data_IF_274454678357
#
_entry.id   IF_274454678357
#
_cell.length_a   1.000
_cell.length_b   1.000
_cell.length_c   1.000
_cell.angle_alpha   90.00
_cell.angle_beta   90.00
_cell.angle_gamma   90.00
#
_symmetry.space_group_name_H-M   'P 1'
#
loop_
_entity.id
_entity.type
_entity.pdbx_description
1 polymer ?
#
# COMPACT_ATOMS: atom_id res chain seq x y z
N UNK A 1 4.43 -23.95 3.99
CA UNK A 1 4.85 -22.92 4.37
C UNK A 1 5.86 -21.96 3.00
N UNK A 2 6.61 -22.67 3.04
CA UNK A 2 7.73 -21.83 1.97
C UNK A 2 7.43 -21.75 0.81
N UNK A 3 6.73 -22.32 0.61
CA UNK A 3 6.17 -22.24 -1.29
C UNK A 3 5.11 -21.08 -1.48
N UNK A 4 3.61 -21.07 -0.21
CA UNK A 4 2.87 -20.18 -0.12
C UNK A 4 3.74 -18.41 0.36
N UNK A 5 4.72 -19.04 0.88
CA UNK A 5 5.47 -17.33 0.77
C UNK A 5 6.41 -16.61 -0.35
N UNK A 6 6.77 -18.35 -0.94
CA UNK A 6 7.41 -17.42 -2.40
C UNK A 6 6.12 -17.04 -3.40
N UNK A 7 4.66 -18.06 -3.39
CA UNK A 7 3.97 -17.41 -4.12
C UNK A 7 3.56 -16.14 -3.83
N UNK A 8 3.77 -15.28 -2.58
CA UNK A 8 2.39 -14.47 -2.12
C UNK A 8 4.00 -13.20 -3.06
N UNK A 9 5.56 -13.88 -2.31
CA UNK A 9 6.20 -12.99 -2.96
C UNK A 9 6.41 -12.64 -5.00
N UNK A 10 5.82 -13.45 -5.67
CA UNK A 10 5.88 -13.44 -6.75
C UNK A 10 4.82 -12.82 -7.45
N UNK A 11 3.76 -13.27 -6.82
CA UNK A 11 2.57 -12.46 -6.79
C UNK A 11 2.47 -11.00 -6.63
N UNK A 12 3.18 -10.21 -5.22
CA UNK A 12 2.87 -9.20 -5.43
C UNK A 12 4.00 -8.51 -6.40
N UNK A 13 4.93 -9.18 -6.72
CA UNK A 13 6.10 -8.57 -7.71
C UNK A 13 5.51 -8.55 -9.16
N UNK A 14 4.71 -9.72 -9.13
CA UNK A 14 4.44 -9.96 -11.29
C UNK A 14 3.09 -9.21 -11.28
N UNK A 15 2.37 -8.63 -10.11
CA UNK A 15 1.07 -8.16 -10.82
C UNK A 15 0.92 -6.97 -11.46
N UNK A 16 2.10 -5.97 -11.87
CA UNK A 16 1.90 -4.82 -12.91
C UNK A 16 2.01 -5.70 -14.35
N UNK A 17 2.79 -6.70 -14.60
CA UNK A 17 3.19 -6.99 -15.88
C UNK A 17 2.96 -8.30 -16.44
N UNK A 18 1.93 -8.93 -15.41
CA UNK A 18 1.40 -10.92 -15.71
C UNK A 18 0.22 -10.37 -15.41
N UNK A 19 -1.00 -10.63 -16.62
CA UNK A 19 -2.04 -10.67 -16.44
C UNK A 19 -2.79 -11.87 -15.99
N UNK A 20 -3.59 -11.82 -14.86
CA UNK A 20 -4.27 -12.58 -14.21
C UNK A 20 -3.60 -13.59 -13.29
N UNK A 21 -2.34 -14.50 -13.82
CA UNK A 21 -1.80 -14.94 -13.05
C UNK A 21 -1.11 -14.85 -11.65
N UNK A 22 -0.99 -14.17 -11.40
CA UNK A 22 -0.48 -13.14 -10.02
C UNK A 22 -1.85 -13.44 -9.30
N UNK A 23 -2.99 -13.24 -9.54
CA UNK A 23 -4.08 -12.78 -9.18
C UNK A 23 -4.76 -14.70 -8.90
N UNK A 24 -4.25 -15.39 -9.21
CA UNK A 24 -4.57 -17.24 -9.51
C UNK A 24 -3.36 -17.25 -8.67
N UNK A 25 -2.50 -17.11 -8.79
CA UNK A 25 -0.83 -17.82 -7.80
C UNK A 25 -1.36 -17.05 -5.92
N UNK A 26 -2.02 -15.79 -5.92
CA UNK A 26 -2.32 -15.60 -5.01
C UNK A 26 -3.66 -16.08 -4.34
N UNK A 27 -5.01 -16.63 -5.01
CA UNK A 27 -5.64 -17.58 -4.33
C UNK A 27 -4.93 -18.99 -4.00
N UNK A 28 -3.80 -19.44 -5.08
CA UNK A 28 -3.63 -20.65 -4.72
C UNK A 28 -3.25 -20.32 -2.79
N UNK A 29 -2.32 -19.64 -2.98
CA UNK A 29 -1.46 -19.73 -1.67
C UNK A 29 -2.58 -19.42 -0.34
N UNK A 30 -3.79 -18.61 -0.74
CA UNK A 30 -5.04 -18.47 0.15
C UNK A 30 -5.64 -20.17 1.00
N UNK A 31 -5.87 -20.87 -0.22
CA UNK A 31 -6.20 -22.30 -0.27
C UNK A 31 -5.16 -23.10 0.28
N UNK A 32 -4.09 -22.55 -0.07
CA UNK A 32 -3.07 -23.78 0.57
C UNK A 32 -2.99 -23.49 2.54
N UNK A 33 -3.22 -22.22 1.93
CA UNK A 33 -3.38 -21.31 3.85
C UNK A 33 -4.33 -22.09 4.63
N UNK A 34 -6.00 -21.69 3.98
CA UNK A 34 -6.65 -22.99 4.58
C UNK A 34 -6.82 -24.03 5.07
N UNK A 35 -6.20 -24.68 4.02
CA UNK A 35 -6.07 -26.38 4.13
C UNK A 35 -4.96 -26.31 5.23
N UNK A 36 -4.12 -25.59 5.10
CA UNK A 36 -2.94 -25.87 6.51
C UNK A 36 -3.39 -25.67 7.45
N UNK A 37 -4.34 -24.71 7.78
CA UNK A 37 -5.05 -24.51 8.92
C UNK A 37 -5.99 -25.43 9.91
N UNK A 38 -6.51 -26.51 8.58
CA UNK A 38 -7.44 -27.41 9.01
C UNK A 38 -6.54 -28.44 9.56
N UNK A 39 -4.98 -28.47 9.00
CA UNK A 39 -4.05 -29.76 9.63
C UNK A 39 -3.47 -29.22 10.63
N UNK A 40 -3.19 -28.05 10.90
CA UNK A 40 -2.58 -27.74 12.27
C UNK A 40 -3.38 -28.86 13.46
N UNK A 41 -2.41 -29.63 13.92
CA UNK A 41 -2.41 -30.57 15.02
C UNK A 41 -2.44 -30.23 16.21
N UNK A 42 -1.14 -28.76 16.67
CA UNK A 42 -1.18 -28.32 17.47
C UNK A 42 -1.73 -27.31 18.40
N UNK A 43 -3.08 -27.17 18.61
CA UNK A 43 -4.10 -26.31 19.31
C UNK A 43 -3.49 -26.02 20.62
N UNK A 44 -2.96 -26.80 21.41
CA UNK A 44 -2.45 -26.95 22.98
C UNK A 44 -1.48 -25.49 22.67
N UNK A 45 -1.81 -24.60 24.00
CA UNK A 45 -1.46 -23.54 23.73
C UNK A 45 -1.31 -22.36 22.91
N UNK A 46 -2.73 -22.33 22.38
CA UNK A 46 -3.26 -21.81 21.08
C UNK A 46 -3.96 -20.14 22.22
N UNK A 47 -4.38 -20.45 22.78
CA UNK A 47 -4.67 -18.95 23.81
C UNK A 47 -3.29 -18.56 24.44
N UNK A 48 -2.60 -18.90 24.56
CA UNK A 48 -1.12 -18.24 25.14
C UNK A 48 -0.66 -17.80 24.14
N UNK A 49 -0.12 -18.29 22.90
CA UNK A 49 -0.07 -18.04 21.48
C UNK A 49 -0.76 -16.66 20.90
N UNK A 50 -2.05 -16.40 20.97
CA UNK A 50 -3.10 -15.44 20.56
C UNK A 50 -2.70 -14.32 21.88
N UNK A 51 -2.69 -14.56 23.20
CA UNK A 51 -2.18 -13.48 23.81
C UNK A 51 -0.67 -12.90 23.51
N UNK A 52 0.21 -13.58 23.65
CA UNK A 52 1.48 -13.13 23.07
C UNK A 52 1.99 -12.65 21.53
N UNK A 53 0.71 -12.58 21.06
CA UNK A 53 0.82 -12.08 19.14
C UNK A 53 -0.45 -11.01 19.43
N UNK A 54 -1.15 -10.55 20.64
CA UNK A 54 -1.79 -9.58 20.59
C UNK A 54 -2.05 -8.23 19.59
N UNK A 55 -1.49 -7.67 19.40
CA UNK A 55 -1.44 -6.57 18.64
C UNK A 55 -0.83 -6.87 16.97
N UNK A 56 -0.07 -7.96 16.91
CA UNK A 56 -0.16 -8.33 15.35
C UNK A 56 -1.47 -9.13 14.76
N UNK A 57 -2.47 -9.98 15.96
CA UNK A 57 -3.56 -10.65 15.69
C UNK A 57 -4.49 -8.99 15.21
N UNK A 58 -4.66 -8.34 16.24
CA UNK A 58 -5.48 -7.69 15.89
C UNK A 58 -5.43 -6.26 14.87
N UNK A 59 -4.32 -6.46 14.29
CA UNK A 59 -3.67 -6.28 12.90
C UNK A 59 -4.23 -6.96 11.88
N UNK A 60 -4.04 -8.14 12.01
CA UNK A 60 -4.72 -9.06 11.04
C UNK A 60 -5.95 -8.88 11.07
N UNK A 61 -7.33 -8.89 12.33
CA UNK A 61 -8.43 -8.46 12.47
C UNK A 61 -8.75 -7.36 11.95
N UNK A 62 -7.73 -6.28 11.82
CA UNK A 62 -8.26 -5.13 11.11
C UNK A 62 -8.25 -5.28 9.61
N UNK A 63 -7.69 -5.73 9.24
CA UNK A 63 -7.54 -6.51 7.53
C UNK A 63 -8.55 -6.92 7.29
N UNK A 64 -9.01 -7.98 7.91
CA UNK A 64 -10.50 -8.67 7.26
C UNK A 64 -11.30 -7.92 7.78
N UNK A 65 -11.64 -6.75 8.78
CA UNK A 65 -12.95 -5.81 9.02
C UNK A 65 -13.04 -4.57 7.91
N UNK A 66 -11.41 -4.59 6.90
CA UNK A 66 -11.19 -3.29 6.26
C UNK A 66 -12.48 -4.13 5.16
N UNK A 67 -11.43 -5.68 5.10
CA UNK A 67 -12.19 -6.20 3.68
C UNK A 67 -13.70 -6.81 3.93
N UNK A 68 -14.25 -7.43 4.75
CA UNK A 68 -15.64 -7.30 5.47
C UNK A 68 -16.37 -6.21 5.01
N UNK A 69 -15.97 -4.95 5.76
CA UNK A 69 -17.05 -3.57 5.75
C UNK A 69 -17.16 -3.38 3.72
N UNK A 70 -16.24 -3.65 3.33
CA UNK A 70 -16.22 -3.27 1.43
C UNK A 70 -17.30 -4.57 1.25
N UNK A 71 -17.09 -5.82 1.56
CA UNK A 71 -17.90 -6.58 0.89
C UNK A 71 -19.23 -7.11 1.36
N UNK A 72 -19.83 -6.18 3.04
CA UNK A 72 -21.02 -5.98 3.63
C UNK A 72 -21.53 -5.22 2.26
N UNK A 73 -20.66 -3.61 2.57
CA UNK A 73 -21.36 -2.88 1.83
C UNK A 73 -21.94 -3.10 -0.07
N UNK A 74 -20.80 -3.67 -0.42
CA UNK A 74 -21.07 -3.98 -1.77
C UNK A 74 -22.25 -5.52 -1.83
N UNK A 75 -22.60 -5.92 -1.16
CA UNK A 75 -24.00 -7.36 -1.11
C UNK A 75 -24.88 -6.42 -0.52
N UNK A 76 -24.88 -5.57 -0.17
CA UNK A 76 -26.30 -4.31 0.80
C UNK A 76 -26.58 -3.38 -0.27
N UNK A 77 -25.90 -2.81 -0.66
CA UNK A 77 -26.53 -1.81 -1.40
C UNK A 77 -26.12 -2.73 -3.57
N UNK A 78 -27.24 -2.52 -3.96
CA UNK A 78 -27.36 -2.94 -5.17
C UNK A 78 -26.94 -1.87 -6.10
N UNK A 79 -26.36 -1.57 -7.09
CA UNK A 79 -25.93 -0.48 -7.99
C UNK A 79 -26.10 -0.60 -9.45
N UNK A 80 -26.67 0.24 -10.54
CA UNK A 80 -27.28 0.15 -11.60
C UNK A 80 -26.51 0.46 -12.85
N UNK A 81 -25.98 1.91 -12.47
CA UNK A 81 -25.31 2.44 -13.01
C UNK A 81 -22.90 2.53 -12.63
N UNK A 82 -23.45 2.55 -11.73
CA UNK A 82 -22.05 2.81 -10.85
C UNK A 82 -21.44 1.17 -10.42
N UNK A 83 -21.68 -0.17 -11.26
CA UNK A 83 -21.67 -1.37 -11.41
C UNK A 83 -20.24 -1.81 -10.71
N UNK A 84 -19.11 -0.96 -11.84
CA UNK A 84 -17.59 -1.11 -11.75
C UNK A 84 -17.39 -0.66 -10.35
N UNK A 85 -17.58 0.31 -9.58
CA UNK A 85 -17.39 0.40 -8.24
C UNK A 85 -17.96 -0.57 -7.03
N UNK A 86 -18.89 -1.00 -7.16
CA UNK A 86 -19.64 -2.24 -6.10
C UNK A 86 -18.41 -3.57 -6.55
N UNK A 87 -18.34 -3.79 -8.28
CA UNK A 87 -17.14 -5.03 -8.41
C UNK A 87 -15.76 -5.08 -7.87
N UNK A 88 -15.48 -3.65 -7.95
CA UNK A 88 -14.18 -3.53 -7.23
C UNK A 88 -13.82 -3.38 -5.45
N UNK A 89 -15.28 -3.28 -5.02
CA UNK A 89 -15.61 -3.33 -3.78
C UNK A 89 -15.62 -4.53 -3.35
N UNK A 90 -16.80 -5.34 -3.95
CA UNK A 90 -16.52 -6.86 -3.56
C UNK A 90 -15.49 -8.06 -3.91
N UNK A 91 -14.48 -7.66 -4.89
CA UNK A 91 -13.70 -7.91 -5.35
C UNK A 91 -12.36 -7.73 -4.41
N UNK A 92 -12.41 -6.67 -4.07
CA UNK A 92 -11.05 -5.80 -2.95
C UNK A 92 -11.28 -6.41 -1.72
N UNK A 93 -12.75 -6.36 -1.33
CA UNK A 93 -13.53 -6.76 0.31
C UNK A 93 -12.77 -8.67 0.20
N UNK A 94 -12.90 -9.53 -0.98
CA UNK A 94 -12.79 -10.73 -0.47
C UNK A 94 -11.10 -10.51 -0.81
N UNK A 95 -10.41 -10.45 -1.45
CA UNK A 95 -9.15 -10.59 -0.82
C UNK A 95 -8.24 -10.20 -0.09
N UNK A 96 -8.64 -9.14 0.76
CA UNK A 96 -8.52 -8.34 2.02
C UNK A 96 -8.50 -9.46 3.42
N UNK A 97 -9.91 -10.09 3.31
CA UNK A 97 -10.28 -11.12 3.75
C UNK A 97 -9.18 -12.29 3.79
N UNK A 98 -9.01 -12.40 2.54
CA UNK A 98 -8.13 -13.94 2.46
C UNK A 98 -6.75 -13.56 2.60
N UNK A 99 -6.58 -12.22 2.47
CA UNK A 99 -5.10 -11.60 2.67
C UNK A 99 -4.90 -12.12 4.64
N UNK A 100 -5.76 -11.76 5.40
CA UNK A 100 -5.85 -12.02 6.80
C UNK A 100 -6.12 -13.48 7.61
N UNK A 101 -6.86 -14.04 6.33
CA UNK A 101 -6.76 -15.32 6.74
C UNK A 101 -5.37 -16.53 6.77
N UNK A 102 -4.32 -15.91 5.32
CA UNK A 102 -3.42 -16.20 5.05
C UNK A 102 -2.15 -15.69 6.00
N UNK A 103 -2.39 -14.55 6.55
CA UNK A 103 -1.31 -13.92 7.36
C UNK A 103 -1.57 -14.83 8.74
N UNK A 104 -2.47 -15.06 9.29
CA UNK A 104 -2.77 -15.74 10.40
C UNK A 104 -2.18 -17.17 10.42
N UNK A 105 -2.23 -17.75 9.25
CA UNK A 105 -1.45 -19.02 8.98
C UNK A 105 -0.01 -19.17 9.09
N UNK A 106 0.43 -18.27 8.24
CA UNK A 106 1.85 -17.73 8.30
C UNK A 106 2.65 -17.67 9.27
N UNK A 107 1.58 -16.53 9.75
CA UNK A 107 2.39 -16.02 11.53
C UNK A 107 2.37 -17.25 12.33
N UNK A 108 1.73 -17.95 12.71
CA UNK A 108 1.48 -19.91 13.07
C UNK A 108 2.76 -19.79 12.93
N UNK A 109 3.01 -20.17 11.63
CA UNK A 109 4.08 -21.12 11.18
C UNK A 109 5.52 -20.28 10.54
N UNK A 110 5.79 -19.12 11.36
CA UNK A 110 6.74 -18.16 10.61
C UNK A 110 8.34 -19.22 10.99
N UNK A 111 8.24 -20.03 12.14
CA UNK A 111 9.22 -20.65 12.70
C UNK A 111 9.36 -21.52 11.25
N UNK A 112 9.09 -22.15 10.52
CA UNK A 112 9.24 -22.85 9.48
C UNK A 112 9.30 -22.29 8.08
N UNK A 113 9.55 -20.92 8.18
CA UNK A 113 10.58 -20.04 6.80
C UNK A 113 11.79 -20.18 6.57
N UNK A 114 12.35 -20.82 5.85
CA UNK A 114 13.95 -21.31 5.69
C UNK A 114 14.51 -19.67 5.07
N UNK A 115 15.58 -19.78 6.17
CA UNK A 115 16.55 -18.53 5.25
C UNK A 115 16.86 -18.37 3.75
N UNK A 116 17.04 -19.72 2.99
CA UNK A 116 17.42 -19.91 2.02
C UNK A 116 15.71 -19.09 1.22
N UNK A 117 14.63 -19.29 1.82
CA UNK A 117 13.21 -18.83 1.01
C UNK A 117 13.30 -17.16 1.55
N UNK A 118 14.03 -17.00 2.01
CA UNK A 118 14.24 -15.31 2.61
C UNK A 118 14.93 -14.61 1.77
N UNK A 119 16.53 -15.33 1.40
CA UNK A 119 17.38 -15.06 0.32
C UNK A 119 16.32 -14.93 -1.41
N UNK A 120 15.49 -16.40 -1.55
CA UNK A 120 14.76 -15.72 -2.78
C UNK A 120 13.98 -15.11 -2.76
N UNK A 121 13.02 -14.95 -1.85
CA UNK A 121 12.39 -13.64 -1.87
C UNK A 121 12.56 -12.66 -1.86
N UNK A 122 13.71 -12.20 -1.61
CA UNK A 122 14.58 -10.91 -1.78
C UNK A 122 15.20 -10.24 -3.07
N UNK A 123 15.95 -11.95 -3.60
CA UNK A 123 16.27 -11.82 -5.28
C UNK A 123 15.18 -11.68 -6.30
N UNK A 124 14.17 -12.53 -5.82
CA UNK A 124 12.81 -12.46 -6.48
C UNK A 124 12.59 -11.22 -6.82
N UNK A 125 11.94 -10.65 -6.03
CA UNK A 125 11.91 -9.33 -6.32
C UNK A 125 12.75 -7.72 -6.42
N UNK A 126 13.72 -8.02 -6.42
CA UNK A 126 14.97 -6.66 -7.05
C UNK A 126 14.86 -7.74 -9.04
N UNK A 127 14.37 -9.08 -9.61
CA UNK A 127 14.22 -9.31 -10.49
C UNK A 127 13.26 -8.91 -11.18
N UNK A 128 12.36 -8.93 -10.54
CA UNK A 128 10.49 -8.51 -10.73
C UNK A 128 10.38 -7.13 -10.46
N UNK A 129 10.99 -6.13 -9.83
CA UNK A 129 11.32 -5.03 -9.89
C UNK A 129 12.30 -4.25 -11.55
N UNK A 130 12.77 -5.14 -12.08
CA UNK A 130 13.89 -4.82 -13.04
C UNK A 130 13.36 -5.28 -13.64
N UNK A 131 12.09 -6.31 -14.32
CA UNK A 131 11.12 -6.69 -15.68
C UNK A 131 10.08 -5.51 -15.36
N UNK A 132 9.62 -4.98 -14.26
CA UNK A 132 8.80 -3.95 -14.38
C UNK A 132 9.41 -2.73 -15.08
N UNK A 133 11.11 -2.91 -15.12
CA UNK A 133 11.07 -0.98 -15.70
C UNK A 133 11.28 -1.29 -16.87
N UNK A 134 11.49 -2.94 -17.56
CA UNK A 134 11.82 -3.28 -18.73
C UNK A 134 10.06 -2.88 -19.55
N UNK A 135 9.04 -3.67 -18.79
CA UNK A 135 7.99 -3.38 -19.36
C UNK A 135 7.33 -1.96 -19.12
N UNK A 136 7.28 -1.11 -18.29
CA UNK A 136 7.43 0.28 -18.20
C UNK A 136 8.34 1.25 -19.11
N UNK A 137 9.32 0.75 -19.70
CA UNK A 137 10.25 1.16 -20.88
C UNK A 137 9.43 1.12 -22.32
N UNK A 138 9.56 -0.33 -22.27
CA UNK A 138 8.37 -0.52 -23.66
C UNK A 138 6.69 0.23 -23.73
N UNK A 139 6.15 0.08 -22.32
CA UNK A 139 5.06 1.15 -22.74
C UNK A 139 5.39 2.61 -22.99
N UNK A 140 6.70 3.39 -22.23
CA UNK A 140 7.22 4.23 -22.81
C UNK A 140 6.99 4.38 -24.28
N UNK A 141 8.01 3.73 -24.68
CA UNK A 141 8.67 3.43 -26.18
C UNK A 141 7.39 3.65 -27.27
N UNK A 142 6.29 2.97 -26.83
CA UNK A 142 5.16 3.36 -27.65
C UNK A 142 3.99 4.56 -27.63
N UNK A 143 4.95 5.76 -27.11
CA UNK A 143 4.33 6.96 -26.58
C UNK A 143 3.36 7.04 -25.88
N UNK A 144 3.05 6.27 -24.65
CA UNK A 144 2.57 6.99 -23.62
C UNK A 144 3.42 7.32 -22.24
N UNK A 145 2.86 8.55 -22.08
CA UNK A 145 3.49 9.41 -21.26
C UNK A 145 4.03 9.46 -19.81
N UNK A 146 2.32 8.73 -19.39
CA UNK A 146 2.46 8.12 -17.96
C UNK A 146 2.23 6.69 -18.15
N UNK A 147 3.22 6.01 -18.04
CA UNK A 147 2.93 4.60 -17.55
C UNK A 147 2.21 3.87 -16.54
N UNK A 148 0.74 2.95 -16.95
CA UNK A 148 0.16 2.45 -16.28
C UNK A 148 0.39 0.86 -15.83
N UNK A 149 1.06 0.10 -16.89
CA UNK A 149 1.01 -1.01 -17.40
C UNK A 149 0.02 -1.27 -16.73
N UNK A 150 -0.32 -3.13 -16.52
CA UNK A 150 -1.65 -3.41 -16.13
C UNK A 150 -2.37 -2.99 -15.40
N UNK A 151 -2.07 -1.85 -14.35
CA UNK A 151 -3.44 -1.21 -13.66
C UNK A 151 -4.04 -0.30 -14.56
N UNK A 152 -5.23 0.21 -14.00
CA UNK A 152 -6.00 0.77 -14.44
C UNK A 152 -5.67 2.14 -15.06
N UNK A 153 -5.20 2.24 -13.62
CA UNK A 153 -4.32 4.45 -13.70
C UNK A 153 -2.57 4.08 -13.54
N UNK A 154 -1.99 5.30 -13.67
CA UNK A 154 -0.46 5.41 -13.42
C UNK A 154 -1.03 5.82 -12.00
N UNK A 155 -2.26 6.34 -11.18
CA UNK A 155 -1.50 6.30 -9.58
C UNK A 155 -1.63 5.11 -9.01
N UNK A 156 -2.25 4.45 -9.72
CA UNK A 156 -2.73 2.53 -8.79
C UNK A 156 -1.07 2.18 -9.11
N UNK A 157 -0.98 1.97 -10.18
CA UNK A 157 0.64 1.40 -10.90
C UNK A 157 1.52 1.83 -9.51
N UNK A 158 1.53 3.40 -9.48
CA UNK A 158 2.92 4.30 -8.41
C UNK A 158 2.55 3.83 -7.19
N UNK A 159 0.91 3.45 -6.84
CA UNK A 159 1.01 2.99 -5.38
C UNK A 159 1.73 1.77 -5.43
N UNK A 160 1.21 0.73 -5.63
CA UNK A 160 2.08 -0.74 -6.12
C UNK A 160 3.40 -0.40 -6.32
N UNK A 161 4.02 0.52 -6.35
CA UNK A 161 5.26 0.36 -6.46
C UNK A 161 5.90 1.26 -5.56
N UNK A 162 5.37 1.93 -4.99
CA UNK A 162 5.84 1.86 -3.64
C UNK A 162 6.10 1.10 -2.52
N UNK A 163 4.98 0.40 -2.50
CA UNK A 163 4.41 -0.77 -1.37
C UNK A 163 5.47 -2.12 -1.89
N UNK A 164 5.94 -2.30 -2.89
CA UNK A 164 6.67 -3.27 -4.00
C UNK A 164 8.08 -2.75 -3.23
N UNK A 165 8.41 -1.60 -3.07
CA UNK A 165 9.78 -1.00 -3.11
C UNK A 165 9.98 -1.17 -1.39
N UNK A 166 9.69 -1.22 -0.52
CA UNK A 166 9.28 -1.08 0.65
C UNK A 166 9.37 -2.65 1.45
N UNK A 167 8.54 -3.43 0.54
CA UNK A 167 8.92 -5.04 0.74
C UNK A 167 10.02 -5.15 0.42
N UNK A 168 10.40 -4.94 -0.93
CA UNK A 168 11.95 -5.05 -1.41
C UNK A 168 13.14 -4.50 -0.40
N UNK A 169 13.15 -3.56 0.15
CA UNK A 169 14.20 -3.28 1.10
C UNK A 169 14.07 -3.92 2.40
N UNK A 170 12.92 -4.37 2.45
CA UNK A 170 12.56 -5.12 4.13
C UNK A 170 12.91 -6.46 3.63
N UNK A 171 13.13 -7.24 2.74
CA UNK A 171 13.11 -8.22 2.16
C UNK A 171 15.08 -8.64 2.08
N UNK A 172 15.33 -7.56 1.67
CA UNK A 172 17.07 -7.20 1.45
C UNK A 172 17.70 -7.50 2.92
N UNK A 173 17.22 -6.58 3.52
CA UNK A 173 17.50 -6.17 5.27
C UNK A 173 17.48 -7.70 5.75
N UNK A 174 16.48 -8.64 5.82
CA UNK A 174 16.71 -9.67 5.88
C UNK A 174 17.48 -10.53 5.42
N UNK A 175 17.68 -10.96 4.43
CA UNK A 175 18.46 -12.06 3.77
C UNK A 175 19.94 -11.50 3.59
N UNK A 176 20.12 -10.26 3.41
CA UNK A 176 21.84 -9.91 3.53
C UNK A 176 22.21 -9.06 4.75
N UNK A 177 23.40 -9.99 5.80
CA UNK A 177 23.59 -9.96 6.84
C UNK A 177 24.66 -8.63 6.69
N UNK A 178 25.42 -8.75 5.64
CA UNK A 178 26.95 -7.58 5.51
C UNK A 178 26.27 -6.31 5.28
N UNK A 179 26.93 -5.52 6.14
CA UNK A 179 26.49 -4.15 5.76
C UNK A 179 26.50 -3.37 4.36
N UNK A 180 27.84 -3.70 3.81
CA UNK A 180 28.30 -3.07 2.66
C UNK A 180 27.10 -3.40 1.26
N UNK A 181 26.95 -4.88 1.28
CA UNK A 181 26.28 -5.58 0.27
C UNK A 181 24.96 -5.35 0.35
N UNK A 182 24.42 -5.11 1.01
CA UNK A 182 22.82 -4.25 1.93
C UNK A 182 22.62 -2.78 1.32
N UNK A 183 23.97 -2.24 1.63
CA UNK A 183 23.78 -0.49 0.89
C UNK A 183 23.94 -0.61 -0.24
N UNK A 184 24.48 -1.30 -0.77
CA UNK A 184 24.80 -1.68 -2.25
C UNK A 184 23.17 -2.30 -3.11
N UNK A 185 22.47 -3.16 -2.50
CA UNK A 185 21.26 -3.47 -3.17
C UNK A 185 20.19 -2.37 -2.32
N UNK A 186 20.28 -1.69 -1.48
CA UNK A 186 19.60 -0.36 -1.37
C UNK A 186 19.63 0.49 -2.30
N UNK A 187 20.76 0.85 -2.65
CA UNK A 187 20.96 1.92 -3.57
C UNK A 187 20.67 1.45 -4.79
N UNK A 188 20.79 0.33 -5.45
CA UNK A 188 20.12 -0.49 -6.60
C UNK A 188 18.59 -0.44 -6.40
N UNK A 189 18.00 -0.50 -5.24
CA UNK A 189 16.86 -0.72 -5.57
C UNK A 189 15.98 0.71 -5.48
N UNK A 190 16.57 1.66 -4.86
CA UNK A 190 16.05 3.21 -4.77
C UNK A 190 16.47 3.57 -6.27
N UNK A 191 17.48 3.21 -7.20
CA UNK A 191 17.59 3.77 -8.61
C UNK A 191 16.16 3.23 -9.37
N UNK A 192 16.18 1.59 -9.21
CA UNK A 192 15.24 1.09 -10.10
C UNK A 192 13.45 2.05 -9.81
N UNK A 193 13.22 2.12 -8.25
CA UNK A 193 11.67 2.52 -8.00
C UNK A 193 11.74 3.83 -8.49
N UNK A 194 12.79 4.79 -7.86
CA UNK A 194 12.91 5.81 -8.51
C UNK A 194 12.76 5.84 -9.97
N UNK A 195 13.19 5.62 -11.13
CA UNK A 195 12.60 6.03 -12.22
C UNK A 195 11.51 4.81 -12.91
N UNK A 196 11.05 4.55 -12.13
CA UNK A 196 9.65 3.75 -12.45
C UNK A 196 8.70 4.90 -12.09
N UNK A 197 8.74 5.49 -10.46
CA UNK A 197 8.13 6.10 -10.25
C UNK A 197 7.89 7.47 -11.16
N UNK A 198 8.98 8.01 -11.74
CA UNK A 198 9.23 8.92 -12.22
C UNK A 198 8.81 8.95 -13.58
N UNK A 199 8.40 7.53 -14.22
CA UNK A 199 7.39 6.96 -15.14
C UNK A 199 6.16 7.48 -15.34
N UNK A 200 5.62 7.28 -14.06
CA UNK A 200 3.90 7.36 -13.90
C UNK A 200 3.75 8.34 -13.52
N UNK A 201 5.07 9.89 -13.40
CA UNK A 201 4.19 11.15 -12.65
C UNK A 201 3.40 11.69 -11.69
N UNK A 202 3.06 10.33 -11.16
CA UNK A 202 2.45 10.62 -9.87
C UNK A 202 3.04 11.61 -8.72
N UNK A 203 2.69 12.40 -8.43
CA UNK A 203 3.32 13.76 -7.49
C UNK A 203 3.37 12.95 -6.11
N UNK A 204 2.26 12.32 -5.70
CA UNK A 204 2.03 12.16 -4.19
C UNK A 204 2.92 10.90 -3.73
N UNK A 205 2.80 10.00 -4.55
CA UNK A 205 3.49 8.92 -4.81
C UNK A 205 5.05 8.81 -4.55
N UNK A 206 5.55 9.67 -5.52
CA UNK A 206 7.24 10.30 -5.63
C UNK A 206 7.52 10.60 -4.05
N UNK A 207 6.78 11.72 -3.67
CA UNK A 207 7.24 12.00 -2.69
C UNK A 207 7.01 11.33 -1.33
N UNK A 208 6.08 10.23 -1.70
CA UNK A 208 5.85 9.48 -0.29
C UNK A 208 6.94 8.67 -0.51
N UNK A 209 7.36 8.19 -1.38
CA UNK A 209 8.74 7.16 -1.69
C UNK A 209 9.87 8.19 -1.23
N UNK A 210 9.87 9.09 -1.59
CA UNK A 210 11.52 9.65 -0.95
C UNK A 210 11.53 9.59 0.28
N UNK A 211 9.50 10.20 1.25
CA UNK A 211 10.14 10.40 2.68
C UNK A 211 10.19 8.84 3.09
N UNK A 212 9.85 7.90 2.67
CA UNK A 212 9.96 6.54 3.03
C UNK A 212 11.65 5.80 2.62
N UNK A 213 12.42 6.40 1.85
CA UNK A 213 13.66 5.97 1.60
C UNK A 213 14.62 6.97 2.11
N UNK A 214 14.21 8.39 2.91
CA UNK A 214 14.48 9.13 3.66
C UNK A 214 14.75 8.37 5.16
N UNK A 215 13.66 8.17 5.86
CA UNK A 215 13.57 7.42 6.60
C UNK A 215 14.12 6.45 7.03
N UNK A 216 14.31 5.34 5.86
CA UNK A 216 15.05 4.31 5.67
C UNK A 216 16.62 4.65 6.22
N UNK A 217 16.82 5.29 5.38
CA UNK A 217 18.38 6.15 5.73
C UNK A 217 18.59 6.80 6.92
N UNK A 218 17.63 7.22 7.46
CA UNK A 218 17.81 7.64 8.99
C UNK A 218 18.35 6.85 9.80
N UNK A 219 17.48 5.60 9.86
CA UNK A 219 17.48 4.11 10.23
C UNK A 219 18.49 3.34 10.55
N UNK A 220 19.05 3.60 8.71
CA UNK A 220 20.28 2.49 9.00
C UNK A 220 21.78 3.01 8.95
N UNK A 221 21.46 4.64 8.47
CA UNK A 221 22.90 5.30 8.80
C UNK A 221 22.85 5.94 10.68
N UNK A 222 22.04 5.76 10.88
CA UNK A 222 22.50 5.70 12.47
C UNK A 222 23.49 4.86 13.47
N UNK A 223 23.71 4.03 12.84
CA UNK A 223 25.07 3.61 13.52
C UNK A 223 26.57 3.46 12.71
N UNK A 224 26.24 4.67 11.49
CA UNK A 224 27.51 5.17 10.24
C UNK A 224 28.02 6.22 10.83
N UNK A 225 29.43 5.96 10.64
CA UNK A 225 30.38 7.25 10.99
C UNK A 225 29.69 8.26 10.01
N UNK A 226 29.90 9.96 10.69
CA UNK A 226 29.01 11.03 10.22
C UNK A 226 29.74 11.35 8.99
N UNK A 227 30.81 10.83 8.68
CA UNK A 227 31.26 11.09 7.22
C UNK A 227 30.98 10.51 5.65
N UNK A 228 29.64 9.32 6.32
CA UNK A 228 29.06 8.60 5.45
C UNK A 228 27.37 9.54 5.52
N UNK A 229 27.45 10.25 5.80
CA UNK A 229 26.13 11.03 5.92
C UNK A 229 26.31 12.04 5.19
N UNK A 230 27.38 12.66 5.34
CA UNK A 230 27.91 13.80 4.27
C UNK A 230 27.59 13.31 2.69
N UNK A 231 28.06 12.14 2.83
CA UNK A 231 28.08 11.37 1.27
C UNK A 231 26.73 11.06 0.91
N UNK A 232 25.96 10.30 1.65
CA UNK A 232 24.55 10.29 1.59
C UNK A 232 23.83 11.52 1.19
N UNK A 233 23.93 12.45 1.84
CA UNK A 233 23.46 14.07 1.88
C UNK A 233 23.66 14.50 0.06
N UNK A 234 24.92 14.23 -0.14
CA UNK A 234 24.74 14.90 -1.78
C UNK A 234 24.19 13.91 -2.51
N UNK A 235 24.69 12.78 -2.30
CA UNK A 235 23.53 11.81 -3.28
C UNK A 235 22.51 11.90 -3.46
N UNK A 236 21.70 12.28 -2.07
CA UNK A 236 20.30 12.14 -1.90
C UNK A 236 19.75 13.82 -2.76
N UNK A 237 21.31 14.82 -2.61
CA UNK A 237 20.74 16.20 -3.01
C UNK A 237 20.93 16.18 -5.10
N UNK A 238 21.91 15.30 -5.87
CA UNK A 238 22.30 15.43 -6.59
C UNK A 238 20.90 14.73 -7.56
N UNK A 239 20.25 13.55 -6.98
CA UNK A 239 19.05 12.82 -7.29
C UNK A 239 17.58 13.38 -7.12
N UNK A 240 17.58 14.07 -5.86
CA UNK A 240 16.70 15.43 -5.98
C UNK A 240 16.72 16.43 -6.77
N UNK A 241 17.67 17.05 -6.91
CA UNK A 241 17.86 18.25 -8.14
C UNK A 241 17.37 17.61 -9.82
N UNK A 242 18.22 16.71 -9.82
CA UNK A 242 17.85 15.63 -11.13
C UNK A 242 16.22 15.16 -11.11
N UNK A 243 15.75 14.86 -10.09
CA UNK A 243 14.12 14.83 -10.39
C UNK A 243 13.39 15.66 -10.39
N UNK A 244 13.80 17.08 -9.55
CA UNK A 244 13.33 18.48 -9.56
C UNK A 244 13.73 18.81 -10.99
N UNK A 245 14.27 19.06 -11.68
CA UNK A 245 14.43 18.95 -13.19
C UNK A 245 13.22 18.65 -13.88
N UNK A 246 13.91 17.12 -13.77
CA UNK A 246 12.28 16.59 -14.47
C UNK A 246 10.96 16.58 -14.07
N UNK A 247 10.53 17.28 -12.84
CA UNK A 247 9.28 17.39 -12.89
C UNK A 247 9.15 18.89 -12.85
N UNK A 248 9.86 19.94 -13.17
CA UNK A 248 9.78 21.08 -13.07
C UNK A 248 8.15 22.27 -13.78
N UNK A 249 7.96 21.30 -14.65
CA UNK A 249 6.67 21.64 -15.44
C UNK A 249 5.55 21.27 -14.65
N UNK A 250 5.48 19.88 -14.02
CA UNK A 250 4.65 19.85 -12.84
C UNK A 250 4.50 20.42 -11.54
N UNK A 251 5.58 20.96 -11.27
CA UNK A 251 5.91 21.93 -9.92
C UNK A 251 5.16 22.98 -9.99
N UNK A 252 5.26 23.75 -11.77
CA UNK A 252 4.85 25.19 -12.01
C UNK A 252 3.61 24.96 -11.52
N UNK A 253 2.83 23.64 -12.50
CA UNK A 253 1.44 23.69 -12.32
C UNK A 253 0.65 23.22 -11.40
N UNK A 254 1.25 22.65 -10.04
CA UNK A 254 1.27 22.72 -8.98
C UNK A 254 0.83 24.41 -8.18
N UNK A 255 1.91 25.01 -8.37
CA UNK A 255 2.01 26.17 -8.01
C UNK A 255 1.00 27.50 -8.81
N UNK A 256 0.86 26.94 -9.69
CA UNK A 256 -0.81 27.87 -10.47
C UNK A 256 -1.78 27.01 -9.94
N UNK A 257 -1.94 26.36 -9.76
CA UNK A 257 -3.24 25.43 -9.08
C UNK A 257 -3.89 26.19 -7.89
N UNK A 258 -2.59 26.22 -7.30
CA UNK A 258 -2.96 27.33 -5.82
C UNK A 258 -3.25 28.31 -5.97
N UNK A 259 -2.44 29.29 -6.77
CA UNK A 259 -2.86 30.39 -7.39
C UNK A 259 -4.39 31.01 -7.75
N UNK A 260 -4.91 29.47 -8.85
CA UNK A 260 -6.27 29.31 -9.54
C UNK A 260 -7.27 29.37 -8.11
N UNK A 261 -7.14 28.71 -7.24
CA UNK A 261 -7.69 28.50 -6.35
C UNK A 261 -8.36 30.02 -4.97
N UNK A 262 -6.67 30.04 -4.73
CA UNK A 262 -6.84 31.58 -4.28
C UNK A 262 -8.09 32.51 -4.73
N UNK A 263 -8.00 32.30 -5.96
CA UNK A 263 -9.08 33.07 -6.88
C UNK A 263 -10.42 32.66 -6.85
N UNK A 264 -10.70 31.61 -6.25
CA UNK A 264 -11.77 31.03 -5.92
C UNK A 264 -12.18 29.89 -7.62
N UNK A 265 -11.19 29.77 -8.29
CA UNK A 265 -11.12 28.55 -9.39
C UNK A 265 -10.54 27.31 -8.83
N UNK A 266 -11.96 26.30 -8.40
CA UNK A 266 -11.78 25.42 -7.89
C UNK A 266 -11.64 24.23 -9.44
N UNK A 267 -11.55 24.97 -10.56
CA UNK A 267 -11.51 23.91 -11.94
C UNK A 267 -10.15 23.61 -12.42
N UNK A 268 -9.21 23.06 -11.33
CA UNK A 268 -7.92 22.45 -11.66
C UNK A 268 -8.15 21.55 -10.83
N UNK A 269 -6.93 19.88 -11.40
CA UNK A 269 -6.77 19.34 -10.30
C UNK A 269 -6.40 19.30 -8.88
N UNK A 270 -5.48 20.48 -8.17
CA UNK A 270 -5.55 20.94 -7.06
C UNK A 270 -6.76 20.85 -6.42
N UNK A 271 -7.34 21.92 -7.29
CA UNK A 271 -8.21 22.60 -6.68
C UNK A 271 -10.05 21.93 -6.64
N UNK A 272 -10.12 21.04 -7.58
CA UNK A 272 -10.97 19.97 -7.60
C UNK A 272 -10.88 18.62 -6.10
N UNK A 273 -9.84 18.39 -6.02
CA UNK A 273 -9.48 17.38 -5.01
C UNK A 273 -9.92 18.11 -3.47
N UNK A 274 -9.35 19.63 -3.20
CA UNK A 274 -10.37 20.58 -2.10
C UNK A 274 -11.69 20.55 -2.16
N UNK A 275 -12.45 20.63 -3.42
CA UNK A 275 -13.66 20.31 -3.34
C UNK A 275 -13.93 19.42 -2.82
N UNK A 276 -13.48 18.15 -3.56
CA UNK A 276 -14.25 16.43 -2.97
C UNK A 276 -14.36 16.10 -1.82
N UNK A 277 -12.70 16.64 -0.92
CA UNK A 277 -12.33 16.68 0.44
C UNK A 277 -13.90 17.47 1.03
N UNK A 278 -14.31 18.49 0.62
CA UNK A 278 -15.39 18.78 1.17
C UNK A 278 -16.49 18.32 1.11
N UNK A 279 -17.02 18.34 -0.10
CA UNK A 279 -18.15 17.47 -0.80
C UNK A 279 -18.66 16.00 0.19
N UNK A 280 -17.14 15.46 -0.19
CA UNK A 280 -17.12 14.36 0.77
C UNK A 280 -17.42 14.23 2.49
N UNK A 281 -17.18 15.03 3.04
CA UNK A 281 -17.77 15.60 4.32
C UNK A 281 -18.92 15.89 4.53
N UNK A 282 -19.78 16.89 3.62
CA UNK A 282 -20.95 17.04 3.61
C UNK A 282 -21.91 16.02 3.38
N UNK A 283 -21.28 14.81 2.83
CA UNK A 283 -22.53 13.16 2.16
C UNK A 283 -22.20 12.20 3.35
N UNK A 284 -20.89 12.89 3.83
CA UNK A 284 -20.98 11.55 5.10
C UNK A 284 -22.29 11.19 5.61
N UNK A 285 -21.67 9.81 5.56
CA UNK A 285 -22.88 8.74 5.78
C UNK A 285 -23.21 8.05 7.63
N UNK A 286 -23.87 8.65 8.60
CA UNK A 286 -23.79 8.19 9.87
C UNK A 286 -24.76 6.91 10.18
N UNK A 287 -24.92 6.39 8.78
CA UNK A 287 -25.66 4.91 8.77
C UNK A 287 -24.56 4.47 9.04
N UNK A 288 -25.15 2.61 10.17
CA UNK A 288 -24.05 1.94 9.87
C UNK A 288 -23.63 1.13 8.69
N UNK A 289 -24.02 1.04 7.20
CA UNK A 289 -23.16 0.71 6.62
C UNK A 289 -23.46 1.58 4.99
N UNK A 290 -23.58 2.61 5.38
CA UNK A 290 -23.41 3.89 4.64
C UNK A 290 -24.46 4.06 3.78
N UNK A 291 -24.05 3.82 2.52
CA UNK A 291 -25.61 4.72 1.46
C UNK A 291 -24.93 3.88 0.23
N UNK A 292 -25.77 4.45 -0.81
CA UNK A 292 -25.89 3.48 -2.53
C UNK A 292 -24.57 4.60 -3.14
N UNK A 293 -23.98 3.91 -3.75
CA UNK A 293 -22.95 4.60 -4.67
C UNK A 293 -23.85 5.70 -5.68
N UNK A 294 -24.74 5.73 -6.07
CA UNK A 294 -25.43 6.68 -6.97
C UNK A 294 -26.09 7.98 -6.41
N UNK A 295 -26.85 7.65 -4.92
CA UNK A 295 -26.94 8.68 -3.86
C UNK A 295 -26.10 9.37 -3.49
N UNK A 296 -24.97 8.79 -3.13
CA UNK A 296 -23.61 9.43 -2.92
C UNK A 296 -23.19 9.80 -3.58
N UNK A 297 -23.16 10.06 -5.19
CA UNK A 297 -22.83 10.72 -6.54
C UNK A 297 -23.84 12.05 -6.29
N UNK A 298 -25.11 11.56 -6.51
CA UNK A 298 -26.25 12.77 -6.47
C UNK A 298 -26.01 13.78 -5.31
N UNK A 299 -26.14 13.44 -4.17
CA UNK A 299 -26.00 14.74 -3.31
C UNK A 299 -24.60 15.21 -3.57
N UNK A 300 -23.29 14.58 -3.93
CA UNK A 300 -22.27 15.44 -3.93
C UNK A 300 -21.65 15.93 -4.70
N UNK A 301 -22.74 15.60 -5.93
CA UNK A 301 -22.83 16.64 -7.18
C UNK A 301 -24.04 17.89 -6.81
N UNK A 302 -25.07 18.03 -6.27
CA UNK A 302 -25.82 18.56 -5.63
C UNK A 302 -24.64 19.88 -4.97
N UNK A 303 -24.55 19.42 -4.33
CA UNK A 303 -23.61 19.88 -3.31
C UNK A 303 -22.43 20.95 -3.73
N UNK A 304 -21.81 20.24 -4.86
CA UNK A 304 -20.60 21.03 -5.45
C UNK A 304 -20.89 22.18 -6.61
N UNK A 305 -22.01 21.88 -7.09
CA UNK A 305 -22.80 22.59 -8.35
C UNK A 305 -23.30 23.72 -7.88
N UNK A 306 -24.03 23.54 -6.54
CA UNK A 306 -24.15 24.63 -5.65
C UNK A 306 -23.14 25.44 -4.97
N UNK A 307 -22.33 25.33 -4.81
CA UNK A 307 -21.21 25.90 -4.15
C UNK A 307 -20.03 26.69 -4.96
N UNK A 308 -19.23 25.43 -5.55
CA UNK A 308 -18.10 25.47 -6.30
C UNK A 308 -18.39 26.14 -8.06
N UNK A 309 -19.13 25.18 -8.34
CA UNK A 309 -19.14 25.29 -9.92
C UNK A 309 -18.02 24.58 -10.23
N UNK A 310 -17.29 23.65 -9.82
CA UNK A 310 -16.19 22.96 -10.39
C UNK A 310 -16.91 21.44 -11.07
N UNK A 311 -17.05 21.63 -12.38
CA UNK A 311 -17.10 20.51 -13.40
C UNK A 311 -15.91 19.61 -13.16
N UNK A 312 -15.12 19.65 -13.12
CA UNK A 312 -13.72 18.73 -12.71
C UNK A 312 -13.74 17.87 -11.62
N UNK A 313 -14.53 18.36 -10.45
CA UNK A 313 -14.54 17.87 -8.99
C UNK A 313 -16.04 16.82 -9.58
N UNK A 314 -17.09 17.12 -10.09
CA UNK A 314 -18.68 16.49 -10.52
C UNK A 314 -17.95 15.42 -11.30
N UNK A 315 -17.18 15.38 -12.33
CA UNK A 315 -16.55 14.13 -13.00
C UNK A 315 -15.82 13.34 -12.43
N UNK A 316 -15.05 13.84 -10.83
CA UNK A 316 -14.24 12.68 -10.10
C UNK A 316 -14.71 12.08 -9.36
N UNK A 317 -15.45 12.93 -8.64
CA UNK A 317 -16.51 12.28 -7.40
C UNK A 317 -17.25 10.99 -7.67
N UNK A 318 -17.75 10.85 -8.96
CA UNK A 318 -18.25 9.65 -9.78
C UNK A 318 -17.68 8.42 -9.22
N UNK A 319 -16.27 7.92 -8.91
CA UNK A 319 -15.42 7.13 -8.75
C UNK A 319 -14.91 7.50 -7.17
N UNK A 320 -14.28 7.85 -6.89
CA UNK A 320 -14.27 8.50 -5.29
C UNK A 320 -14.04 10.07 -4.96
N UNK A 321 -13.67 9.97 -3.57
CA UNK A 321 -13.32 11.77 -2.91
C UNK A 321 -11.51 11.64 -3.02
N UNK A 322 -11.07 11.28 -3.60
CA UNK A 322 -9.51 10.92 -3.04
C UNK A 322 -8.95 11.08 -1.67
N UNK A 323 -9.36 10.11 -0.64
CA UNK A 323 -9.09 9.64 0.60
C UNK A 323 -10.26 9.08 0.86
N UNK A 324 -8.80 8.06 1.89
CA UNK A 324 -9.49 7.07 2.02
C UNK A 324 -10.13 6.51 3.41
N UNK A 325 -10.44 8.03 3.95
CA UNK A 325 -11.47 7.84 5.35
C UNK A 325 -12.49 8.49 4.63
N UNK A 326 -12.30 9.33 4.03
CA UNK A 326 -13.88 10.48 3.44
C UNK A 326 -14.54 9.11 2.56
N UNK A 327 -13.80 8.43 1.79
CA UNK A 327 -14.77 7.33 0.85
C UNK A 327 -15.15 6.53 1.82
N UNK A 328 -14.51 5.75 2.60
CA UNK A 328 -15.19 5.21 3.68
C UNK A 328 -16.43 5.40 4.38
N UNK A 329 -16.17 6.83 4.88
CA UNK A 329 -17.34 7.46 5.85
C UNK A 329 -18.32 7.82 4.76
N UNK A 330 -17.87 8.07 3.51
CA UNK A 330 -19.22 8.84 2.83
C UNK A 330 -19.77 7.53 2.05
N UNK A 331 -19.29 6.30 1.39
CA UNK A 331 -19.68 5.11 0.79
C UNK A 331 -20.49 4.30 2.15
N UNK A 332 -19.43 3.74 3.00
CA UNK A 332 -19.71 2.61 3.59
C UNK A 332 -20.09 2.75 5.25
N UNK A 333 -20.46 4.22 5.52
CA UNK A 333 -20.69 4.67 6.37
C UNK A 333 -19.50 4.59 8.11
N UNK A 334 -20.48 4.05 8.80
CA UNK A 334 -19.44 3.92 10.49
C UNK A 334 -18.78 2.71 10.65
N UNK A 335 -19.50 1.47 9.98
CA UNK A 335 -18.86 0.50 9.91
C UNK A 335 -17.21 0.70 9.04
N UNK A 336 -17.44 1.52 7.63
CA UNK A 336 -16.14 1.93 6.73
C UNK A 336 -15.13 2.66 7.26
N UNK A 337 -15.18 3.72 8.27
CA UNK A 337 -14.54 4.52 8.81
C UNK A 337 -14.05 3.63 9.99
N UNK A 338 -14.44 2.91 10.69
CA UNK A 338 -13.82 2.57 11.74
C UNK A 338 -12.89 1.83 12.00
N UNK A 339 -13.50 0.77 10.39
CA UNK A 339 -12.74 -0.29 9.88
C UNK A 339 -11.32 -0.11 8.90
N UNK A 340 -11.28 0.95 8.52
CA UNK A 340 -9.71 1.72 7.97
C UNK A 340 -9.16 2.54 9.15
N UNK A 341 -9.65 3.66 10.02
CA UNK A 341 -8.80 3.59 11.83
C UNK A 341 -8.15 2.42 11.79
N UNK A 342 -9.08 1.74 12.43
CA UNK A 342 -8.25 0.46 13.01
C UNK A 342 -7.71 -0.04 12.33
N UNK A 343 -7.19 -0.27 10.76
CA UNK A 343 -6.41 -0.79 10.00
C UNK A 343 -5.33 0.50 10.70
N UNK A 344 -5.25 1.66 10.05
CA UNK A 344 -4.35 2.22 10.45
C UNK A 344 -3.84 2.46 11.84
N UNK A 345 -4.53 2.45 12.80
CA UNK A 345 -4.09 2.35 14.21
C UNK A 345 -3.37 0.77 14.89
N UNK A 346 -3.90 0.05 14.27
CA UNK A 346 -3.49 -1.52 15.05
C UNK A 346 -2.07 -1.58 13.87
N UNK A 347 -1.91 -1.20 12.73
CA UNK A 347 -0.71 -1.33 11.56
C UNK A 347 0.54 -0.45 12.42
N UNK A 348 0.25 0.80 13.07
CA UNK A 348 1.26 1.45 13.17
C UNK A 348 1.64 0.68 14.84
N UNK A 349 0.76 0.30 15.41
CA UNK A 349 1.05 -0.40 17.02
C UNK A 349 1.79 -1.43 16.40
N UNK A 350 1.38 -2.42 15.63
CA UNK A 350 1.98 -3.80 15.43
C UNK A 350 3.80 -3.26 14.49
N UNK A 351 3.62 -2.00 14.49
CA UNK A 351 5.39 -1.87 14.10
C UNK A 351 6.13 -1.76 15.39
N UNK A 352 5.53 -0.95 16.27
CA UNK A 352 6.17 -0.41 17.61
C UNK A 352 5.58 -1.68 18.72
N UNK A 353 5.62 -3.02 18.10
CA UNK A 353 5.45 -3.86 19.20
C UNK A 353 6.08 -4.21 20.50
N UNK A 354 7.75 -3.70 20.09
CA UNK A 354 8.49 -4.33 21.33
C UNK A 354 9.21 -2.74 21.92
N UNK A 355 9.34 -2.92 23.47
CA UNK A 355 9.91 -2.03 23.95
C UNK A 355 11.79 -1.62 22.76
N UNK A 356 11.73 -0.32 22.57
CA UNK A 356 12.77 0.34 21.91
C UNK A 356 13.19 -0.79 20.57
N UNK A 357 12.38 -1.76 19.97
CA UNK A 357 12.62 -1.93 18.52
C UNK A 357 11.27 -1.39 17.40
N UNK A 358 11.81 -0.98 16.29
CA UNK A 358 10.72 -1.03 15.58
C UNK A 358 10.42 -1.82 14.56
N UNK A 359 9.43 -2.51 13.91
CA UNK A 359 10.03 -3.19 12.12
C UNK A 359 9.63 -2.13 11.89
N UNK A 360 11.06 -1.43 11.26
CA UNK A 360 11.09 -0.53 10.24
C UNK A 360 10.27 -0.89 9.03
N UNK A 361 10.50 -2.09 8.32
CA UNK A 361 9.76 -2.14 6.88
C UNK A 361 8.02 -1.87 7.71
N UNK A 362 7.27 -2.33 8.40
CA UNK A 362 5.65 -2.47 8.69
C UNK A 362 5.59 -0.79 8.98
N UNK A 363 6.38 0.20 9.44
CA UNK A 363 6.32 1.37 10.01
C UNK A 363 6.42 2.07 8.50
N UNK A 364 7.53 1.93 7.90
CA UNK A 364 7.37 2.66 6.40
C UNK A 364 6.01 2.31 5.61
N UNK A 365 6.05 1.12 5.59
CA UNK A 365 4.44 0.61 4.86
C UNK A 365 3.42 1.30 5.13
N UNK A 366 3.31 1.26 6.43
CA UNK A 366 1.88 2.03 7.20
C UNK A 366 2.15 3.54 6.96
N UNK A 367 2.90 4.21 7.27
CA UNK A 367 3.72 5.29 6.66
C UNK A 367 3.34 5.85 5.27
N UNK A 368 4.03 4.93 4.67
CA UNK A 368 3.60 4.78 3.27
C UNK A 368 1.87 4.85 2.33
N UNK A 369 1.70 3.91 3.39
CA UNK A 369 -0.33 3.80 3.11
C UNK A 369 -0.77 5.24 3.05
N UNK A 370 -0.54 5.65 4.42
CA UNK A 370 -1.43 6.63 5.15
C UNK A 370 -1.46 7.85 4.76
N UNK A 371 -0.22 8.07 4.04
CA UNK A 371 0.22 9.21 3.08
C UNK A 371 -0.36 9.20 1.71
N UNK A 372 -0.46 8.43 1.34
CA UNK A 372 -0.92 8.14 -0.02
C UNK A 372 -2.28 8.03 0.03
N UNK A 373 -2.96 7.48 1.10
CA UNK A 373 -4.85 7.54 1.58
C UNK A 373 -5.12 9.00 2.04
N UNK A 374 -4.08 9.58 2.44
CA UNK A 374 -4.31 11.27 2.30
C UNK A 374 -4.57 11.96 1.12
N UNK A 375 -4.25 11.56 0.26
CA UNK A 375 -4.41 12.56 -1.35
C UNK A 375 -4.54 11.12 -2.46
N UNK A 376 -5.29 10.29 -2.04
CA UNK A 376 -5.87 9.35 -3.38
C UNK A 376 -6.92 7.82 -2.23
N UNK A 377 -7.29 7.61 -2.71
CA UNK A 377 -8.14 5.63 -2.47
C UNK A 377 -7.55 4.59 -2.99
N UNK A 378 -6.63 4.20 -1.77
CA UNK A 378 -5.92 2.99 -2.15
C UNK A 378 -6.81 1.72 -2.50
N UNK A 379 -7.72 1.50 -1.48
CA UNK A 379 -8.52 0.51 -1.31
C UNK A 379 -9.81 -0.02 -2.33
N UNK A 380 -9.61 0.72 -3.53
CA UNK A 380 -10.98 0.53 -4.36
C UNK A 380 -10.71 -0.35 -5.27
N UNK A 381 -9.49 -0.34 -5.52
CA UNK A 381 -9.23 -1.53 -7.02
C UNK A 381 -8.67 -3.03 -6.07
N UNK A 382 -8.92 -4.02 -6.70
CA UNK A 382 -8.94 -5.07 -6.56
C UNK A 382 -6.81 -5.35 -7.06
N UNK A 383 -6.58 -4.80 -7.56
CA UNK A 383 -4.87 -5.36 -7.85
C UNK A 383 -4.31 -4.88 -6.83
N UNK A 384 -4.65 -3.65 -6.02
CA UNK A 384 -3.79 -2.52 -4.99
C UNK A 384 -4.47 -3.43 -3.61
N UNK A 385 -5.93 -3.67 -3.38
CA UNK A 385 -6.03 -4.30 -1.97
C UNK A 385 -5.68 -5.69 -2.38
N UNK A 386 -4.92 -6.46 -3.51
CA UNK A 386 -4.25 -7.77 -3.50
C UNK A 386 -3.10 -7.88 -2.90
N UNK A 387 -2.40 -6.71 -3.12
CA UNK A 387 -0.87 -6.28 -3.07
C UNK A 387 -0.71 -5.53 -2.00
N UNK A 388 -1.24 -5.09 -1.63
CA UNK A 388 -1.08 -4.01 -0.10
C UNK A 388 -1.85 -5.24 1.04
N UNK A 389 -2.47 -5.59 0.68
CA UNK A 389 -2.81 -6.91 2.26
C UNK A 389 -1.42 -8.36 1.91
N UNK A 390 -1.27 -8.60 0.96
CA UNK A 390 -0.37 -9.39 1.06
C UNK A 390 0.82 -9.32 1.35
N UNK A 391 1.78 -7.56 0.87
CA UNK A 391 3.01 -7.04 1.52
C UNK A 391 2.57 -7.09 2.98
N UNK A 392 1.61 -6.27 3.37
CA UNK A 392 1.32 -6.80 4.95
C UNK A 392 1.47 -8.14 5.48
N UNK A 393 1.03 -8.87 5.28
CA UNK A 393 1.77 -10.35 5.57
C UNK A 393 2.73 -10.49 5.74
N UNK A 394 3.79 -10.08 4.77
CA UNK A 394 5.06 -10.18 4.48
C UNK A 394 5.84 -9.83 5.47
N UNK A 395 5.47 -8.28 5.83
CA UNK A 395 6.48 -7.27 6.61
C UNK A 395 6.24 -7.95 7.96
N UNK A 396 4.47 -7.92 7.79
CA UNK A 396 4.32 -8.53 9.65
C UNK A 396 5.48 -9.69 10.04
N UNK A 397 5.76 -10.53 9.10
CA UNK A 397 6.83 -11.98 9.24
C UNK A 397 8.16 -11.70 9.78
N UNK A 398 8.27 -10.62 8.60
CA UNK A 398 9.83 -10.08 8.93
C UNK A 398 10.18 -9.87 10.24
N UNK A 399 9.37 -8.93 11.35
CA UNK A 399 9.84 -8.77 12.36
C UNK A 399 9.87 -9.78 13.17
N UNK A 400 9.16 -11.19 13.11
CA UNK A 400 9.07 -12.15 14.15
C UNK A 400 10.01 -13.27 14.10
N UNK A 401 10.43 -13.37 12.81
CA UNK A 401 11.66 -14.03 12.51
C UNK A 401 13.16 -13.58 13.74
N UNK A 402 13.03 -11.98 13.72
CA UNK A 402 14.50 -11.56 14.22
C UNK A 402 14.29 -11.76 15.81
N UNK A 403 13.05 -12.00 16.48
CA UNK A 403 12.65 -11.96 17.59
C UNK A 403 13.18 -13.62 18.31
N UNK A 404 12.80 -14.77 17.57
CA UNK A 404 13.58 -16.02 17.68
C UNK A 404 14.75 -15.96 17.90
N UNK A 405 15.40 -14.70 16.70
CA UNK A 405 16.87 -15.36 17.00
C UNK A 405 17.41 -15.00 18.12
N UNK A 406 17.10 -13.66 18.54
CA UNK A 406 17.46 -12.78 20.06
C UNK A 406 17.31 -13.86 21.06
N UNK A 407 15.54 -14.41 21.27
CA UNK A 407 15.61 -15.29 22.43
C UNK A 407 16.31 -16.47 22.68
N UNK A 408 17.18 -17.42 21.65
CA UNK A 408 17.58 -18.59 21.05
C UNK A 408 19.19 -18.09 21.63
N UNK A 409 19.26 -16.48 21.41
CA UNK A 409 21.02 -16.21 21.66
C UNK A 409 20.92 -16.26 23.12
N UNK A 410 19.39 -15.73 24.14
CA UNK A 410 19.71 -15.95 25.36
C UNK A 410 19.92 -17.33 26.20
N UNK A 411 19.44 -18.10 25.76
CA UNK A 411 19.32 -19.11 26.48
C UNK A 411 20.14 -19.84 25.79
#
# INVERSE_FOLDING_TARGET
>A
VNIIFILIVFTIGSDLFIEAYPRKLFYIGCYLSIFGLLFLENWKGFRQWLLSNKIAIAFLLSIVLLGASKLIWSMIFPSTHLQDIKDNYYAGGKLLILSGVMAFYLLKSVSVISFQSWKFAACTSVVLGLLTVWFGYQEQAIGINRIKLLADAATTTAYIMVVQSVLCFSLIKKAVSNQLYRTVFYIATFFIFSYLLLMTETRGAIGTFFIVCFVLACFELRNVKPRYWFLALLAISVIGGGIAYKMQKRIVEAYDNIQQLQKNNANTSLGARFVMLDAGQHVASFSLFGQDAEQRYNKARQYIEKNYKSAEAVRAIKYHFHNDIIESFSLQGLFGVIAIILFYVTGFLASCEKKNKFNVGLLLYMSALFLMGLTDVLFIQRNTAMVIGACAVILLLCQRDENKKIENARQ
#
